data_IF_504173347240
#
_entry.id   IF_504173347240
#
_cell.length_a   1.000
_cell.length_b   1.000
_cell.length_c   1.000
_cell.angle_alpha   90.00
_cell.angle_beta   90.00
_cell.angle_gamma   90.00
#
_symmetry.space_group_name_H-M   'P 1'
#
loop_
_entity.id
_entity.type
_entity.pdbx_description
1 polymer ?
#
# COMPACT_ATOMS: atom_id res chain seq x y z
N UNK A 1 58.45 43.12 12.20
CA UNK A 1 57.91 41.51 11.66
C UNK A 1 57.48 41.09 12.82
N UNK A 2 57.38 41.35 13.69
CA UNK A 2 55.98 40.84 14.77
C UNK A 2 54.36 41.21 14.58
N UNK A 3 54.35 42.62 13.75
CA UNK A 3 53.10 43.08 13.62
C UNK A 3 52.36 42.85 12.35
N UNK A 4 52.94 42.25 11.68
CA UNK A 4 52.60 42.01 10.12
C UNK A 4 51.90 40.07 10.23
N UNK A 5 52.24 39.64 10.98
CA UNK A 5 51.46 38.91 11.43
C UNK A 5 50.96 38.51 12.63
N UNK A 6 50.55 39.66 13.09
CA UNK A 6 48.64 39.91 14.17
C UNK A 6 47.99 40.78 13.15
N UNK A 7 48.48 41.37 11.97
CA UNK A 7 47.15 42.08 11.00
C UNK A 7 47.21 40.83 10.12
N UNK A 8 47.58 39.93 10.12
CA UNK A 8 47.15 39.16 8.98
C UNK A 8 45.96 37.83 9.83
N UNK A 9 46.49 37.79 11.02
CA UNK A 9 45.71 36.50 11.76
C UNK A 9 44.20 37.68 12.00
N UNK A 10 44.27 38.64 12.43
CA UNK A 10 43.21 39.51 12.62
C UNK A 10 42.52 39.78 11.16
N UNK A 11 42.75 39.75 9.91
CA UNK A 11 41.83 39.88 8.86
C UNK A 11 42.01 38.49 8.05
N UNK A 12 42.30 37.16 8.36
CA UNK A 12 41.81 35.99 8.67
C UNK A 12 40.69 35.72 9.28
N UNK A 13 40.64 36.32 10.87
CA UNK A 13 39.89 35.72 11.75
C UNK A 13 38.32 36.70 11.40
N UNK A 14 38.67 37.84 11.31
CA UNK A 14 37.30 38.53 10.73
C UNK A 14 36.75 38.40 9.37
N UNK A 15 37.98 37.59 8.07
CA UNK A 15 37.04 36.70 6.93
C UNK A 15 36.39 35.60 7.27
N UNK A 16 36.84 34.69 8.23
CA UNK A 16 36.08 33.56 8.50
C UNK A 16 34.49 33.67 9.69
N UNK A 17 34.55 34.95 10.47
CA UNK A 17 33.25 35.78 10.87
C UNK A 17 32.42 35.99 9.92
N UNK A 18 33.30 37.11 8.80
CA UNK A 18 31.79 37.34 8.08
C UNK A 18 31.48 36.04 6.91
N UNK A 19 32.43 35.07 6.99
CA UNK A 19 31.52 33.71 5.84
C UNK A 19 30.90 32.97 6.36
N UNK A 20 30.17 33.35 8.13
CA UNK A 20 29.53 31.98 8.66
C UNK A 20 27.92 32.94 8.89
N UNK A 21 27.79 34.17 8.10
CA UNK A 21 26.82 35.02 7.49
C UNK A 21 25.60 33.56 7.28
N UNK A 22 25.34 32.92 7.79
CA UNK A 22 23.97 31.71 7.50
C UNK A 22 22.64 32.91 7.23
N UNK A 23 22.87 33.10 5.89
CA UNK A 23 21.48 33.37 5.38
C UNK A 23 20.76 32.86 5.77
N UNK A 24 19.76 33.29 6.69
CA UNK A 24 18.39 32.70 6.68
C UNK A 24 17.39 33.13 5.27
N UNK A 25 17.27 31.85 4.66
CA UNK A 25 16.58 31.81 3.37
C UNK A 25 15.60 32.88 3.14
N UNK A 26 15.29 33.83 1.88
CA UNK A 26 13.84 34.93 2.66
C UNK A 26 12.89 34.23 2.82
N UNK A 27 11.93 34.59 3.16
CA UNK A 27 10.54 34.51 4.04
C UNK A 27 10.16 33.69 2.51
N UNK A 28 9.77 32.03 2.65
CA UNK A 28 8.98 31.27 1.21
C UNK A 28 8.02 30.82 2.04
N UNK A 29 7.01 30.65 0.79
CA UNK A 29 5.35 30.08 1.38
C UNK A 29 5.37 29.01 0.57
N UNK A 30 4.80 27.70 0.66
CA UNK A 30 4.26 26.74 -0.43
C UNK A 30 2.62 27.01 0.68
N UNK A 31 2.53 27.22 -1.26
CA UNK A 31 0.65 27.27 -1.23
C UNK A 31 0.10 25.76 -2.31
N UNK A 32 -1.27 25.52 -1.36
CA UNK A 32 -1.71 24.52 -2.46
C UNK A 32 -3.13 24.30 -2.00
N UNK A 33 -3.57 23.08 -2.31
CA UNK A 33 -5.00 23.00 -2.49
C UNK A 33 -5.00 21.44 -2.18
N UNK A 34 -6.14 21.30 -1.04
CA UNK A 34 -7.03 20.09 -1.03
C UNK A 34 -8.35 19.55 -1.25
N UNK A 35 -8.39 18.83 -2.53
CA UNK A 35 -9.70 18.32 -2.53
C UNK A 35 -10.72 17.54 -1.54
N UNK A 36 -11.49 17.98 -0.90
CA UNK A 36 -12.65 16.58 -0.38
C UNK A 36 -12.47 15.64 -0.84
N UNK A 37 -12.92 14.68 0.06
CA UNK A 37 -12.86 13.25 0.10
C UNK A 37 -14.33 12.78 -1.15
N UNK A 38 -13.81 11.46 -1.37
CA UNK A 38 -14.74 10.95 -2.38
C UNK A 38 -16.32 10.63 -1.87
N UNK A 39 -16.40 10.56 -0.64
CA UNK A 39 -17.22 10.40 0.10
C UNK A 39 -17.81 11.92 0.28
N UNK A 40 -17.57 13.03 0.25
CA UNK A 40 -17.75 14.33 0.60
C UNK A 40 -17.18 14.60 2.01
N UNK A 41 -16.08 14.07 2.23
CA UNK A 41 -15.61 14.64 3.69
C UNK A 41 -14.71 15.86 3.17
N UNK A 42 -15.61 17.07 3.85
CA UNK A 42 -14.66 18.35 3.65
C UNK A 42 -13.46 18.21 3.63
N UNK A 43 -12.52 18.62 2.92
CA UNK A 43 -10.97 18.94 3.18
C UNK A 43 -10.65 20.42 4.22
N UNK A 44 -11.85 21.23 4.32
CA UNK A 44 -11.48 22.03 5.77
C UNK A 44 -11.48 21.92 6.92
N UNK A 45 -10.43 22.39 7.44
CA UNK A 45 -10.39 22.23 9.13
C UNK A 45 -8.70 20.89 8.84
N UNK A 46 -8.59 20.16 8.12
CA UNK A 46 -7.55 19.54 7.76
C UNK A 46 -6.50 19.90 8.36
N UNK A 47 -5.53 18.72 9.37
CA UNK A 47 -3.97 19.05 9.77
C UNK A 47 -3.43 19.07 8.84
N UNK A 48 -2.37 19.91 8.27
CA UNK A 48 -1.21 20.26 7.32
C UNK A 48 -0.14 19.74 8.19
N UNK A 49 0.58 19.10 8.11
CA UNK A 49 2.33 19.26 8.56
C UNK A 49 3.09 18.80 7.37
N UNK A 50 4.29 19.80 7.42
CA UNK A 50 5.39 20.01 6.28
C UNK A 50 6.48 19.37 6.98
N UNK A 51 7.22 19.21 6.56
CA UNK A 51 8.91 18.87 7.34
C UNK A 51 9.37 18.29 5.98
N UNK A 52 10.89 18.67 6.18
CA UNK A 52 11.90 18.54 4.77
C UNK A 52 11.84 17.25 4.81
N UNK A 53 12.04 16.24 3.72
CA UNK A 53 12.65 15.00 3.65
C UNK A 53 13.67 14.53 4.19
N UNK A 54 14.92 15.26 4.27
CA UNK A 54 16.11 14.73 5.43
C UNK A 54 16.31 15.07 6.60
N UNK A 55 15.20 15.68 6.82
CA UNK A 55 14.80 16.06 8.46
C UNK A 55 13.26 16.29 8.89
N UNK A 56 12.71 14.90 8.78
CA UNK A 56 11.41 14.72 9.66
C UNK A 56 10.90 15.16 10.84
N UNK A 57 11.77 15.32 11.59
CA UNK A 57 11.88 15.42 12.95
C UNK A 57 11.58 17.70 13.03
N UNK A 58 11.92 17.82 12.38
CA UNK A 58 11.93 19.52 12.11
C UNK A 58 10.19 19.93 10.86
N UNK A 59 9.28 19.66 11.89
CA UNK A 59 7.75 19.85 10.98
C UNK A 59 7.16 21.70 11.67
N UNK A 60 6.31 21.74 10.16
CA UNK A 60 5.50 23.13 10.22
C UNK A 60 4.35 22.18 10.21
N UNK A 61 3.42 23.15 11.23
CA UNK A 61 1.87 23.04 10.85
C UNK A 61 0.70 24.15 10.04
N UNK A 62 0.09 23.33 9.72
CA UNK A 62 -1.38 24.45 9.38
C UNK A 62 -2.75 24.21 9.08
N UNK A 63 -3.41 24.27 8.69
CA UNK A 63 -4.74 23.93 8.49
C UNK A 63 -5.21 24.21 7.50
N UNK A 64 -5.90 23.45 6.58
CA UNK A 64 -6.53 23.63 5.26
C UNK A 64 -7.72 24.20 5.80
N UNK A 65 -8.21 25.09 4.57
CA UNK A 65 -9.25 26.36 4.95
C UNK A 65 -9.58 27.55 5.22
N UNK A 66 -10.54 28.21 5.06
CA UNK A 66 -10.67 29.73 6.22
C UNK A 66 -9.81 29.89 7.22
N UNK A 67 -9.98 28.83 8.43
CA UNK A 67 -9.78 28.40 9.48
C UNK A 67 -7.56 28.67 9.70
N UNK A 68 -7.35 28.43 8.44
CA UNK A 68 -5.89 28.50 8.01
C UNK A 68 -4.97 29.40 7.33
N UNK A 69 -3.86 29.41 7.32
CA UNK A 69 -2.88 30.81 6.99
C UNK A 69 -3.18 30.96 5.46
N UNK A 70 -3.97 30.65 4.76
CA UNK A 70 -4.67 30.73 3.19
C UNK A 70 -5.28 31.57 3.37
N UNK A 71 -6.27 31.24 4.30
CA UNK A 71 -7.57 32.16 4.25
C UNK A 71 -8.29 31.80 3.09
N UNK A 72 -8.59 31.10 2.19
CA UNK A 72 -9.15 30.26 1.27
C UNK A 72 -9.71 28.89 1.10
N UNK A 73 -11.14 28.83 1.12
CA UNK A 73 -11.69 27.28 1.02
C UNK A 73 -11.08 26.37 0.52
N UNK A 74 -10.75 24.89 1.11
CA UNK A 74 -9.85 23.56 0.86
C UNK A 74 -8.56 24.31 0.39
N UNK A 75 -7.80 25.45 0.65
CA UNK A 75 -6.27 25.49 0.52
C UNK A 75 -5.51 25.64 1.89
N UNK A 76 -3.83 26.12 1.71
CA UNK A 76 -3.26 25.83 2.43
C UNK A 76 -2.13 26.34 2.32
N UNK A 77 -1.31 26.93 3.19
CA UNK A 77 -0.03 28.01 2.82
C UNK A 77 1.21 27.53 4.26
N UNK A 78 2.25 26.80 3.50
CA UNK A 78 2.71 26.60 4.86
C UNK A 78 4.07 27.65 4.56
N UNK A 79 4.60 28.19 5.87
CA UNK A 79 5.56 28.95 5.39
C UNK A 79 6.88 28.48 6.20
N UNK A 80 7.73 28.24 5.37
CA UNK A 80 9.11 27.64 6.43
C UNK A 80 9.88 28.36 6.86
N UNK A 81 9.43 29.82 6.91
CA UNK A 81 10.02 30.43 8.23
C UNK A 81 10.36 29.73 9.35
N UNK A 82 8.97 28.74 9.45
CA UNK A 82 8.61 28.32 10.95
C UNK A 82 9.36 26.86 11.09
N UNK A 83 10.54 26.34 10.38
CA UNK A 83 11.41 25.42 10.37
C UNK A 83 12.11 26.09 11.53
N UNK A 84 12.98 25.35 12.69
CA UNK A 84 14.20 25.64 13.24
C UNK A 84 15.21 26.01 12.57
N UNK A 85 15.96 24.71 11.52
CA UNK A 85 17.20 25.38 11.18
C UNK A 85 16.48 25.27 9.20
N UNK A 86 17.39 26.60 8.94
CA UNK A 86 17.28 27.33 7.41
C UNK A 86 17.12 26.19 6.09
N UNK A 87 16.27 26.57 5.75
CA UNK A 87 16.04 25.63 4.45
C UNK A 87 16.93 26.04 3.49
N UNK A 88 17.09 24.93 2.32
CA UNK A 88 17.97 25.54 0.67
C UNK A 88 17.03 25.04 -0.49
N UNK A 89 16.93 26.11 -1.56
CA UNK A 89 16.45 25.98 -2.89
C UNK A 89 16.99 24.57 -3.31
N UNK A 90 16.19 23.11 -4.10
CA UNK A 90 16.64 21.78 -4.21
C UNK A 90 16.54 21.12 -2.91
N UNK A 91 15.61 21.46 -1.79
CA UNK A 91 15.40 20.50 -1.32
C UNK A 91 14.18 19.93 -0.78
N UNK A 92 13.41 19.39 -0.90
CA UNK A 92 12.09 18.25 -1.28
C UNK A 92 11.41 18.49 0.45
N UNK A 93 10.53 19.35 0.43
CA UNK A 93 9.25 19.01 1.51
C UNK A 93 8.16 18.00 1.38
N UNK A 94 7.77 17.12 2.17
CA UNK A 94 7.16 16.36 2.21
C UNK A 94 5.81 17.25 3.00
N UNK A 95 4.49 17.36 2.22
CA UNK A 95 3.31 17.66 3.05
C UNK A 95 2.64 16.29 2.96
N UNK A 96 1.80 16.52 4.08
CA UNK A 96 0.50 15.69 4.73
C UNK A 96 -0.26 16.47 5.08
N UNK A 97 -1.38 15.85 4.58
CA UNK A 97 -2.77 16.57 4.86
C UNK A 97 -3.45 15.20 5.34
N UNK A 98 -3.66 15.63 7.05
CA UNK A 98 -4.60 14.43 8.15
C UNK A 98 -5.85 14.80 8.25
N UNK A 99 -7.18 14.32 7.94
CA UNK A 99 -8.45 14.67 8.85
C UNK A 99 -9.03 13.72 9.56
N UNK A 100 -8.99 13.68 11.08
CA UNK A 100 -10.14 12.50 11.52
C UNK A 100 -11.77 12.80 11.68
N UNK A 101 -12.52 12.33 11.10
CA UNK A 101 -13.77 12.38 11.56
C UNK A 101 -14.45 11.51 11.86
N UNK A 102 -15.01 11.16 12.88
CA UNK A 102 -15.80 9.86 13.69
C UNK A 102 -14.95 8.58 13.29
N UNK A 103 -13.95 8.73 13.92
CA UNK A 103 -12.98 7.41 13.89
C UNK A 103 -12.59 7.13 12.43
N UNK A 104 -13.00 7.99 11.37
CA UNK A 104 -12.24 7.80 9.78
C UNK A 104 -11.73 8.74 10.33
N UNK A 105 -9.88 8.36 9.90
CA UNK A 105 -8.94 9.19 9.39
C UNK A 105 -8.63 8.83 7.86
N UNK A 106 -8.68 10.34 7.30
CA UNK A 106 -8.29 10.80 5.75
C UNK A 106 -6.87 11.29 5.68
N UNK A 107 -6.12 10.82 4.53
CA UNK A 107 -4.72 11.35 4.74
C UNK A 107 -4.59 10.92 3.20
N UNK A 108 -4.02 12.07 2.86
CA UNK A 108 -3.03 12.64 1.12
C UNK A 108 -1.79 13.17 1.88
N UNK A 109 -0.60 13.01 0.79
CA UNK A 109 0.62 13.43 0.77
C UNK A 109 1.47 13.97 -0.55
N UNK A 110 2.15 14.95 -0.74
CA UNK A 110 2.55 15.54 -2.01
C UNK A 110 4.41 15.78 -1.30
N UNK A 111 4.86 15.85 -2.77
CA UNK A 111 6.44 16.26 -2.29
C UNK A 111 6.65 17.33 -3.69
N UNK A 112 7.54 18.37 -2.71
CA UNK A 112 7.59 20.04 -3.23
C UNK A 112 9.28 19.61 -3.50
N UNK A 113 9.62 20.41 -5.00
CA UNK A 113 11.41 20.93 -4.60
C UNK A 113 11.36 21.95 -4.63
N UNK A 114 11.56 22.74 -3.32
CA UNK A 114 11.74 23.97 -3.12
C UNK A 114 12.60 24.80 -3.79
N UNK A 115 12.07 26.08 -4.57
CA UNK A 115 12.91 27.07 -4.98
C UNK A 115 13.34 27.84 -4.54
N UNK A 116 13.47 29.23 -5.07
CA UNK A 116 14.14 30.05 -4.83
C UNK A 116 13.22 31.25 -4.88
N UNK A 117 12.08 31.39 -5.48
CA UNK A 117 11.16 31.87 -5.71
C UNK A 117 9.97 32.14 -5.13
N UNK A 118 10.13 33.33 -4.15
CA UNK A 118 9.23 33.26 -2.94
C UNK A 118 7.94 32.54 -2.22
N UNK A 119 7.55 31.93 -3.37
CA UNK A 119 6.50 30.98 -2.93
C UNK A 119 6.79 29.52 -4.11
N UNK A 120 6.96 28.57 -3.44
CA UNK A 120 6.25 27.39 -4.53
C UNK A 120 4.67 26.65 -4.56
N UNK A 121 4.15 26.13 -5.73
CA UNK A 121 2.69 26.00 -5.25
C UNK A 121 3.24 24.47 -5.64
N UNK A 122 2.78 23.83 -4.30
CA UNK A 122 2.77 22.23 -4.07
C UNK A 122 1.30 21.85 -5.44
N UNK A 123 1.39 20.69 -5.67
CA UNK A 123 0.80 19.58 -6.52
C UNK A 123 -0.92 19.86 -5.63
N UNK A 124 -1.56 19.41 -6.39
CA UNK A 124 -3.31 19.60 -5.87
C UNK A 124 -3.13 18.04 -5.24
N UNK A 125 -3.63 18.06 -3.87
CA UNK A 125 -4.12 16.44 -3.21
C UNK A 125 -5.84 16.88 -3.17
N UNK A 126 -5.88 15.46 -2.93
CA UNK A 126 -7.43 14.70 -2.57
C UNK A 126 -7.16 14.27 -0.99
N UNK A 127 -8.25 14.19 0.02
CA UNK A 127 -8.00 13.72 0.60
C UNK A 127 -9.15 11.81 0.67
N UNK A 128 -8.31 11.26 1.55
CA UNK A 128 -8.60 9.41 0.85
C UNK A 128 -9.31 8.75 2.99
N UNK A 129 -9.82 8.59 2.94
CA UNK A 129 -9.90 7.68 4.05
C UNK A 129 -8.90 6.31 3.88
N UNK A 130 -8.10 5.97 5.29
CA UNK A 130 -7.12 5.10 5.70
C UNK A 130 -7.27 4.06 6.36
N UNK A 131 -8.60 4.21 7.21
CA UNK A 131 -9.37 3.93 8.32
C UNK A 131 -10.61 2.88 8.27
N UNK A 132 -11.08 2.71 7.28
CA UNK A 132 -11.89 1.47 6.56
C UNK A 132 -11.33 0.37 6.67
N UNK A 133 -11.32 -0.30 7.87
CA UNK A 133 -10.94 -2.22 7.77
C UNK A 133 -11.65 -2.71 6.38
N UNK A 134 -11.32 -2.68 5.24
CA UNK A 134 -12.29 -3.36 4.52
C UNK A 134 -12.25 -5.14 4.74
N UNK A 135 -12.71 -5.64 5.38
CA UNK A 135 -13.02 -7.20 5.48
C UNK A 135 -13.81 -7.92 4.33
N UNK A 136 -13.34 -8.71 3.34
CA UNK A 136 -13.67 -9.30 2.68
C UNK A 136 -13.70 -10.87 2.65
N UNK A 137 -14.74 -11.87 3.01
CA UNK A 137 -14.77 -12.79 2.92
C UNK A 137 -15.09 -14.01 1.74
N UNK A 138 -13.55 -13.81 1.31
CA UNK A 138 -13.96 -14.95 0.08
C UNK A 138 -13.85 -16.23 0.32
N UNK A 139 -14.83 -16.79 -0.34
CA UNK A 139 -15.31 -18.58 -0.68
C UNK A 139 -15.57 -18.86 -2.00
N UNK A 140 -15.64 -19.62 -2.19
CA UNK A 140 -15.84 -20.74 -3.79
C UNK A 140 -15.55 -22.49 -3.25
N UNK A 141 -15.57 -22.71 -4.72
CA UNK A 141 -15.48 -24.13 -4.75
C UNK A 141 -14.51 -24.71 -5.73
N UNK A 142 -13.03 -25.43 -5.67
CA UNK A 142 -12.15 -25.91 -6.20
C UNK A 142 -13.17 -27.57 -6.84
N UNK A 143 -13.22 -27.74 -8.21
CA UNK A 143 -13.49 -28.60 -8.85
C UNK A 143 -12.02 -29.03 -9.89
N UNK A 144 -12.71 -30.33 -10.08
CA UNK A 144 -11.74 -30.97 -11.36
C UNK A 144 -12.41 -30.54 -12.84
N UNK A 145 -11.23 -29.78 -13.93
CA UNK A 145 -11.91 -29.12 -15.04
C UNK A 145 -12.33 -29.98 -15.84
N UNK A 146 -12.13 -31.61 -15.80
CA UNK A 146 -12.43 -32.74 -17.13
C UNK A 146 -13.52 -33.52 -16.49
N UNK A 147 -13.57 -33.85 -15.11
CA UNK A 147 -15.13 -34.78 -14.51
C UNK A 147 -15.59 -33.63 -13.97
N UNK A 148 -15.65 -32.62 -13.50
CA UNK A 148 -16.09 -31.83 -12.42
C UNK A 148 -16.32 -32.41 -11.14
N UNK A 149 -15.74 -32.98 -11.04
CA UNK A 149 -15.38 -33.58 -9.60
C UNK A 149 -15.66 -32.36 -8.39
N UNK A 150 -15.62 -32.89 -7.21
CA UNK A 150 -14.88 -32.01 -6.37
C UNK A 150 -13.40 -32.32 -5.69
N UNK A 151 -12.72 -31.11 -5.36
CA UNK A 151 -11.21 -31.57 -5.62
C UNK A 151 -10.58 -31.19 -3.58
N UNK A 152 -10.62 -32.13 -2.93
CA UNK A 152 -10.45 -32.33 -1.03
C UNK A 152 -8.68 -32.21 -1.35
N UNK A 153 -8.54 -31.45 -0.28
CA UNK A 153 -7.43 -31.00 0.30
C UNK A 153 -6.37 -29.97 -0.33
N UNK A 154 -7.26 -29.38 -1.44
CA UNK A 154 -6.24 -27.88 -2.45
C UNK A 154 -5.52 -27.26 -1.69
N UNK A 155 -4.20 -26.45 -1.62
CA UNK A 155 -3.83 -25.54 -1.34
C UNK A 155 -4.32 -24.58 -2.06
N UNK A 156 -4.40 -23.51 -1.57
CA UNK A 156 -5.75 -21.91 -1.86
C UNK A 156 -4.44 -20.87 -1.05
N UNK A 157 -3.88 -20.38 -2.76
CA UNK A 157 -3.59 -18.97 -2.22
C UNK A 157 -4.47 -17.65 -2.84
N UNK A 158 -4.80 -16.53 -1.84
CA UNK A 158 -5.61 -15.57 -2.63
C UNK A 158 -4.72 -14.55 -2.22
N UNK A 159 -5.21 -13.52 -3.30
CA UNK A 159 -4.51 -12.29 -3.46
C UNK A 159 -5.40 -11.41 -3.67
N UNK A 160 -5.18 -10.33 -2.71
CA UNK A 160 -5.82 -9.02 -3.28
C UNK A 160 -5.39 -8.07 -4.17
N UNK A 161 -5.68 -7.82 -4.88
CA UNK A 161 -4.66 -7.20 -6.21
C UNK A 161 -4.71 -5.16 -5.77
N UNK A 162 -5.59 -5.04 -5.18
CA UNK A 162 -5.97 -3.49 -4.80
C UNK A 162 -4.96 -3.11 -3.46
N UNK A 163 -4.24 -3.84 -2.68
CA UNK A 163 -3.34 -3.46 -1.76
C UNK A 163 -2.27 -4.49 -1.28
N UNK A 164 -2.53 -5.61 -2.14
CA UNK A 164 -1.37 -6.86 -2.30
C UNK A 164 -1.44 -7.63 -1.41
N UNK A 165 -2.61 -7.86 -0.14
CA UNK A 165 -3.06 -8.28 0.82
C UNK A 165 -3.14 -9.83 0.57
N UNK A 166 -2.69 -11.12 0.99
CA UNK A 166 -2.40 -12.23 0.56
C UNK A 166 -3.20 -13.62 1.97
N UNK A 167 -3.89 -14.28 1.74
CA UNK A 167 -3.91 -15.26 2.69
C UNK A 167 -4.09 -16.74 1.83
N UNK A 168 -4.13 -17.72 2.93
CA UNK A 168 -4.37 -19.18 2.39
C UNK A 168 -5.48 -19.72 2.97
N UNK A 169 -5.78 -20.89 2.28
CA UNK A 169 -6.91 -21.67 2.43
C UNK A 169 -6.79 -23.22 2.16
N UNK A 170 -7.03 -24.67 3.00
CA UNK A 170 -7.59 -25.63 2.26
C UNK A 170 -8.75 -25.74 2.05
N UNK A 171 -8.75 -26.65 0.48
CA UNK A 171 -10.52 -26.91 0.24
C UNK A 171 -10.52 -28.15 1.23
N UNK A 172 -12.01 -28.33 1.70
CA UNK A 172 -12.30 -29.30 2.35
C UNK A 172 -12.95 -30.31 1.25
N UNK A 173 -13.83 -31.65 2.29
CA UNK A 173 -14.38 -32.97 1.53
C UNK A 173 -15.55 -32.52 0.28
N UNK A 174 -15.70 -31.61 0.35
CA UNK A 174 -16.54 -31.46 -0.55
C UNK A 174 -16.77 -30.13 -1.70
N UNK A 175 -14.85 -29.66 -1.38
CA UNK A 175 -13.62 -28.58 -2.40
C UNK A 175 -14.39 -27.17 -2.15
N UNK A 176 -15.26 -26.95 -1.21
CA UNK A 176 -15.37 -26.00 -0.25
C UNK A 176 -14.03 -25.05 0.04
N UNK A 177 -14.03 -23.72 0.09
CA UNK A 177 -12.99 -23.16 1.11
C UNK A 177 -13.67 -21.32 1.10
N UNK A 178 -13.17 -21.21 2.42
CA UNK A 178 -13.35 -19.72 2.73
C UNK A 178 -12.15 -19.31 3.22
N UNK A 179 -12.30 -17.72 3.17
CA UNK A 179 -10.93 -17.03 3.97
C UNK A 179 -11.42 -15.91 3.93
N UNK A 180 -10.56 -14.93 5.16
CA UNK A 180 -11.08 -14.14 5.43
C UNK A 180 -9.54 -13.20 5.39
N UNK A 181 -9.77 -11.67 4.33
CA UNK A 181 -8.90 -10.76 3.91
C UNK A 181 -9.07 -9.71 4.20
N UNK A 182 -8.57 -8.50 4.28
CA UNK A 182 -8.36 -7.18 4.30
C UNK A 182 -8.20 -7.10 2.48
N UNK A 183 -9.66 -6.81 1.95
CA UNK A 183 -9.95 -6.15 0.75
C UNK A 183 -10.91 -4.96 0.64
N UNK A 184 -10.76 -4.20 -0.45
CA UNK A 184 -11.70 -3.28 -0.54
C UNK A 184 -12.85 -3.76 -1.33
N UNK A 185 -14.29 -3.42 -0.97
CA UNK A 185 -15.28 -3.39 -2.06
C UNK A 185 -14.74 -2.97 -3.34
N UNK A 186 -15.17 -3.44 -4.21
CA UNK A 186 -14.74 -3.52 -5.90
C UNK A 186 -13.43 -4.02 -6.43
N UNK A 187 -12.78 -4.27 -5.47
CA UNK A 187 -11.42 -4.47 -5.57
C UNK A 187 -11.48 -5.58 -6.44
N UNK A 188 -10.29 -6.58 -7.16
CA UNK A 188 -10.36 -7.72 -8.22
C UNK A 188 -9.71 -8.53 -7.14
N UNK A 189 -9.98 -10.03 -6.33
CA UNK A 189 -9.32 -10.59 -5.90
C UNK A 189 -9.22 -12.04 -6.92
N UNK A 190 -7.68 -12.17 -6.53
CA UNK A 190 -7.48 -13.48 -7.54
C UNK A 190 -7.10 -14.63 -6.34
N UNK A 191 -7.71 -15.67 -6.94
CA UNK A 191 -7.77 -17.62 -6.20
C UNK A 191 -6.72 -17.87 -7.05
N UNK A 192 -6.04 -18.73 -7.05
CA UNK A 192 -5.00 -19.56 -7.00
C UNK A 192 -5.06 -20.93 -6.37
N UNK A 193 -5.44 -22.05 -6.94
CA UNK A 193 -5.59 -23.41 -6.04
C UNK A 193 -4.70 -24.33 -6.70
N UNK A 194 -3.68 -25.30 -5.91
CA UNK A 194 -2.44 -25.94 -6.29
C UNK A 194 -3.28 -27.44 -5.58
N UNK A 195 -2.81 -28.25 -6.40
CA UNK A 195 -2.87 -29.92 -6.10
C UNK A 195 -2.28 -30.80 -6.87
N UNK A 196 -1.56 -31.66 -5.99
CA UNK A 196 -0.22 -32.49 -6.77
C UNK A 196 0.31 -31.88 -7.90
N UNK A 197 1.17 -30.68 -7.62
CA UNK A 197 1.88 -29.74 -8.59
C UNK A 197 1.19 -29.26 -9.75
N UNK A 198 -0.30 -29.38 -10.01
CA UNK A 198 -1.29 -28.69 -10.85
C UNK A 198 -2.23 -28.05 -10.30
N UNK A 199 -2.35 -26.51 -11.03
CA UNK A 199 -2.57 -25.32 -10.74
C UNK A 199 -3.89 -24.38 -11.19
N UNK A 200 -5.07 -23.79 -11.04
CA UNK A 200 -5.43 -23.41 -11.41
C UNK A 200 -5.95 -21.57 -10.86
N UNK A 201 -6.59 -20.85 -12.00
CA UNK A 201 -6.09 -19.65 -11.26
C UNK A 201 -7.69 -18.63 -11.82
N UNK A 202 -8.84 -18.42 -10.82
CA UNK A 202 -9.64 -17.50 -11.48
C UNK A 202 -9.87 -15.97 -10.63
N UNK A 203 -10.56 -15.41 -11.08
CA UNK A 203 -10.46 -14.02 -10.37
C UNK A 203 -11.99 -13.30 -10.21
N UNK A 204 -11.81 -12.61 -9.21
CA UNK A 204 -13.70 -11.93 -8.90
C UNK A 204 -13.56 -10.97 -8.79
N UNK A 205 -14.33 -10.15 -8.47
CA UNK A 205 -14.48 -8.61 -7.76
C UNK A 205 -15.41 -8.91 -6.27
N UNK A 206 -14.80 -8.12 -4.99
CA UNK A 206 -15.57 -7.74 -4.06
C UNK A 206 -16.77 -7.44 -3.99
N UNK A 207 -17.90 -7.96 -3.72
CA UNK A 207 -19.16 -7.12 -3.84
C UNK A 207 -19.35 -6.85 -2.11
N UNK A 208 -19.69 -5.97 -2.30
CA UNK A 208 -20.70 -5.20 -1.09
C UNK A 208 -21.93 -5.82 -0.33
N UNK A 209 -21.67 -5.77 0.99
CA UNK A 209 -23.09 -7.19 1.28
C UNK A 209 -23.53 -6.64 2.54
N UNK A 210 -22.94 -5.22 2.36
CA UNK A 210 -23.63 -4.02 3.95
C UNK A 210 -22.61 -4.02 4.93
N UNK A 211 -22.80 -2.62 5.56
CA UNK A 211 -21.81 -2.47 7.24
C UNK A 211 -22.11 -2.66 7.89
N UNK A 212 -21.30 -3.15 8.55
CA UNK A 212 -21.27 -3.25 10.36
C UNK A 212 -21.39 -2.19 10.80
N UNK A 213 -22.45 -1.48 11.13
CA UNK A 213 -22.18 -0.25 12.11
C UNK A 213 -21.90 1.29 10.92
N UNK A 214 -21.19 1.95 11.35
CA UNK A 214 -21.17 3.01 10.36
C UNK A 214 -19.33 2.81 9.77
N UNK A 215 -18.76 1.62 10.00
CA UNK A 215 -17.09 2.02 9.51
C UNK A 215 -16.51 0.86 8.80
N UNK A 216 -17.26 -0.25 8.93
CA UNK A 216 -16.89 -1.90 8.45
C UNK A 216 -17.46 -1.55 7.41
N UNK A 217 -17.08 -1.73 6.36
CA UNK A 217 -17.99 -2.65 5.28
C UNK A 217 -17.33 -4.03 4.63
N UNK A 218 -18.19 -4.87 4.79
CA UNK A 218 -18.16 -5.79 4.65
C UNK A 218 -18.51 -6.88 3.04
N UNK A 219 -17.11 -7.27 2.75
CA UNK A 219 -16.92 -7.53 1.30
C UNK A 219 -17.15 -8.81 1.27
N UNK A 220 -17.82 -9.96 0.07
CA UNK A 220 -18.14 -11.09 -0.29
C UNK A 220 -17.22 -11.34 -1.72
N UNK A 221 -17.04 -12.38 -1.71
CA UNK A 221 -16.12 -12.78 -3.14
C UNK A 221 -16.81 -13.81 -3.38
N UNK A 222 -17.38 -14.46 -4.34
CA UNK A 222 -17.69 -15.85 -4.38
C UNK A 222 -16.56 -16.16 -5.74
N UNK A 223 -15.67 -16.92 -5.83
CA UNK A 223 -14.77 -17.35 -6.79
C UNK A 223 -14.52 -19.29 -6.53
N UNK A 224 -15.10 -19.58 -8.41
CA UNK A 224 -14.63 -20.98 -8.33
C UNK A 224 -13.82 -21.48 -8.95
N UNK A 225 -12.80 -22.28 -8.50
CA UNK A 225 -11.57 -22.34 -9.34
C UNK A 225 -11.60 -24.25 -9.88
N UNK A 226 -11.35 -24.05 -11.22
CA UNK A 226 -10.96 -25.09 -11.98
C UNK A 226 -9.72 -25.84 -11.99
N UNK A 227 -9.00 -26.67 -11.60
CA UNK A 227 -7.84 -27.60 -11.72
C UNK A 227 -7.74 -29.02 -12.57
N UNK A 228 -6.81 -28.35 -13.81
CA UNK A 228 -6.78 -29.54 -14.66
C UNK A 228 -5.68 -31.16 -13.94
N UNK A 229 -6.84 -32.61 -13.96
CA UNK A 229 -6.51 -32.90 -13.39
C UNK A 229 -5.13 -33.82 -14.56
N UNK A 230 -3.93 -34.42 -13.65
CA UNK A 230 -3.30 -35.62 -14.91
C UNK A 230 -4.82 -36.28 -15.61
N UNK A 231 -4.55 -36.70 -16.51
CA UNK A 231 -5.11 -38.01 -17.03
C UNK A 231 -4.86 -39.45 -16.13
N UNK A 232 -5.50 -39.98 -15.41
CA UNK A 232 -5.43 -41.02 -14.53
C UNK A 232 -4.30 -41.82 -15.26
N UNK A 233 -3.23 -41.91 -14.73
CA UNK A 233 -2.16 -42.50 -16.12
C UNK A 233 -2.90 -44.30 -15.84
N UNK A 234 -3.68 -44.77 -16.53
CA UNK A 234 -4.30 -46.19 -16.26
C UNK A 234 -2.75 -46.95 -16.06
N UNK A 235 -3.15 -47.29 -14.83
CA UNK A 235 -1.85 -47.78 -14.08
C UNK A 235 -2.31 -49.29 -15.03
N UNK A 236 -1.47 -49.76 -16.16
CA UNK A 236 -1.64 -51.04 -16.83
C UNK A 236 -1.53 -52.17 -16.15
N UNK A 237 -2.30 -52.80 -15.57
CA UNK A 237 -2.18 -53.63 -14.40
C UNK A 237 -1.23 -54.78 -15.17
N UNK A 238 -0.14 -54.55 -14.22
CA UNK A 238 1.21 -55.16 -15.30
C UNK A 238 0.70 -57.16 -14.57
N UNK A 239 0.40 -57.82 -15.17
CA UNK A 239 -0.23 -59.37 -14.81
C UNK A 239 1.09 -59.53 -14.55
N UNK A 240 0.95 -60.49 -13.22
CA UNK A 240 1.19 -61.13 -12.45
C UNK A 240 0.96 -62.38 -13.14
N UNK A 241 1.96 -62.47 -14.47
CA UNK A 241 2.44 -64.01 -14.90
C UNK A 241 3.47 -64.31 -14.38
N UNK A 242 3.77 -64.24 -13.25
CA UNK A 242 4.59 -65.59 -12.20
C UNK A 242 4.41 -66.75 -12.44
N UNK A 243 5.18 -67.45 -13.79
CA UNK A 243 5.68 -68.63 -14.34
C UNK A 243 5.39 -69.59 -13.51
N UNK A 244 4.70 -70.89 -13.14
CA UNK A 244 4.75 -72.37 -12.68
C UNK A 244 5.34 -73.04 -14.13
N UNK A 245 6.71 -73.16 -13.89
CA UNK A 245 7.93 -74.16 -14.31
C UNK A 245 7.49 -75.56 -13.77
N UNK A 246 6.81 -76.68 -14.16
CA UNK A 246 6.69 -77.63 -13.97
C UNK A 246 7.50 -78.71 -14.59
N UNK A 247 8.97 -78.87 -14.04
CA UNK A 247 9.79 -79.53 -14.61
C UNK A 247 9.50 -81.39 -14.50
N UNK A 248 9.40 -81.74 -16.01
CA UNK A 248 9.07 -83.35 -16.07
C UNK A 248 10.55 -83.92 -15.74
N UNK A 249 10.54 -84.43 -14.49
CA UNK A 249 11.85 -85.86 -14.61
C UNK A 249 11.15 -86.93 -15.06
N UNK A 250 11.65 -87.38 -15.83
CA UNK A 250 11.85 -89.02 -16.05
C UNK A 250 12.62 -89.97 -15.59
N UNK A 251 12.64 -90.93 -15.15
CA UNK A 251 13.45 -91.89 -14.91
C UNK A 251 13.47 -93.31 -15.71
N UNK A 252 14.09 -94.21 -15.79
CA UNK A 252 13.54 -94.94 -16.56
C UNK A 252 13.08 -94.91 -17.95
#
# INVERSE_FOLDING_TARGET
MKDKKLIILTILILATCIANTAYAAPPHAIVGNCQDAADSTPADSSLVTAFIETRPGETIHDTVGVTGDSNLTNGYNVNLGGLSSAWAAGEILIIEVEKTVDDDTYFDMTRVIITNEGFDQAPEMQLRSITSPHIALIMGKITDIDTGDEVEDADIFIECLANTEFTSATSDSQGNYYAVLECPVDATVRVTATKNSESGSEAGTVESIGTIGTEIDIGLAHIDVSIPEFPIAAIPALLSMFSFGLVRKRLF
#
